data_IF_169072219245
#
_entry.id   IF_169072219245
#
_cell.length_a   1.000
_cell.length_b   1.000
_cell.length_c   1.000
_cell.angle_alpha   90.00
_cell.angle_beta   90.00
_cell.angle_gamma   90.00
#
_symmetry.space_group_name_H-M   'P 1'
#
loop_
_entity.id
_entity.type
_entity.pdbx_description
1 polymer ?
#
# COMPACT_ATOMS: atom_id res chain seq x y z
N UNK A 1 23.81 8.31 -15.59
CA UNK A 1 22.38 8.68 -14.93
C UNK A 1 22.22 8.13 -13.93
N UNK A 2 22.03 8.86 -12.50
CA UNK A 2 21.52 8.71 -11.98
C UNK A 2 20.12 7.40 -11.57
N UNK A 3 19.83 6.68 -11.18
CA UNK A 3 18.56 5.99 -11.17
C UNK A 3 18.02 6.67 -10.08
N UNK A 4 16.72 7.38 -10.56
CA UNK A 4 15.96 8.62 -9.59
C UNK A 4 15.11 7.38 -8.83
N UNK A 5 14.83 6.06 -9.03
CA UNK A 5 13.54 5.23 -8.91
C UNK A 5 14.48 4.55 -7.73
N UNK A 6 13.90 4.93 -6.49
CA UNK A 6 14.47 3.68 -5.61
C UNK A 6 13.78 3.09 -4.72
N UNK A 7 12.26 3.14 -5.20
CA UNK A 7 11.25 2.29 -4.34
C UNK A 7 10.71 1.01 -4.99
N UNK A 8 10.39 0.13 -4.13
CA UNK A 8 9.93 -1.27 -4.54
C UNK A 8 8.98 -1.31 -5.95
N UNK A 9 7.68 -0.28 -6.11
CA UNK A 9 6.62 -0.61 -7.09
C UNK A 9 7.37 0.16 -8.32
N UNK A 10 8.17 1.29 -8.57
CA UNK A 10 8.39 2.06 -9.56
C UNK A 10 10.07 2.15 -9.48
N UNK A 11 11.02 1.47 -8.61
CA UNK A 11 12.81 1.63 -8.96
C UNK A 11 13.41 0.41 -8.94
N UNK A 12 14.45 0.47 -8.45
CA UNK A 12 15.42 -0.57 -8.66
C UNK A 12 15.19 -0.90 -7.43
N UNK A 13 15.00 -0.92 -5.74
CA UNK A 13 14.66 -1.84 -5.01
C UNK A 13 13.69 -2.74 -5.19
N UNK A 14 12.87 -2.57 -6.21
CA UNK A 14 11.74 -4.00 -6.24
C UNK A 14 12.74 -4.79 -7.29
N UNK A 15 13.33 -4.42 -8.25
CA UNK A 15 13.87 -5.43 -9.32
C UNK A 15 15.31 -5.97 -8.21
N UNK A 16 15.94 -5.96 -7.86
CA UNK A 16 16.77 -6.25 -6.46
C UNK A 16 16.41 -6.90 -5.59
N UNK A 17 15.02 -6.28 -5.08
CA UNK A 17 14.84 -7.37 -3.74
C UNK A 17 14.29 -9.03 -3.97
N UNK A 18 13.34 -8.40 -5.08
CA UNK A 18 12.49 -9.38 -5.81
C UNK A 18 13.65 -10.33 -6.08
N UNK A 19 14.69 -10.20 -7.63
CA UNK A 19 15.32 -11.16 -8.05
C UNK A 19 16.17 -11.77 -6.73
N UNK A 20 16.72 -11.22 -5.33
CA UNK A 20 17.13 -11.92 -4.36
C UNK A 20 16.52 -12.76 -3.87
N UNK A 21 15.14 -12.93 -3.66
CA UNK A 21 13.75 -13.58 -2.96
C UNK A 21 13.91 -14.90 -3.71
N UNK A 22 13.55 -14.14 -5.16
CA UNK A 22 14.00 -15.95 -6.82
C UNK A 22 15.12 -16.67 -6.25
N UNK A 23 15.83 -15.80 -6.41
CA UNK A 23 17.77 -16.78 -5.66
C UNK A 23 17.52 -17.03 -5.20
N UNK A 24 16.75 -16.97 -3.32
CA UNK A 24 17.08 -17.89 -2.46
C UNK A 24 16.12 -18.71 -2.46
N UNK A 25 15.01 -18.79 -2.88
CA UNK A 25 13.74 -20.00 -3.61
C UNK A 25 14.39 -20.71 -4.45
N UNK A 26 15.45 -20.79 -5.71
CA UNK A 26 15.60 -21.24 -6.48
C UNK A 26 17.07 -21.88 -6.10
N UNK A 27 17.93 -21.99 -4.78
CA UNK A 27 19.03 -22.04 -4.47
C UNK A 27 20.23 -21.63 -4.89
N UNK A 28 19.58 -20.80 -5.73
CA UNK A 28 20.75 -19.63 -6.54
C UNK A 28 21.63 -18.83 -5.77
N UNK A 29 22.97 -19.09 -4.84
CA UNK A 29 23.54 -18.30 -3.86
C UNK A 29 24.22 -17.53 -4.61
N UNK A 30 24.54 -17.56 -5.86
CA UNK A 30 25.30 -16.24 -6.64
C UNK A 30 24.27 -14.93 -6.85
N UNK A 31 23.25 -15.71 -7.91
CA UNK A 31 22.43 -14.67 -7.68
C UNK A 31 21.72 -13.54 -6.87
N UNK A 32 21.70 -14.48 -5.30
CA UNK A 32 21.38 -14.08 -4.31
C UNK A 32 22.59 -12.99 -3.88
N UNK A 33 23.50 -13.07 -3.74
CA UNK A 33 24.60 -12.44 -3.79
C UNK A 33 24.70 -10.92 -4.15
N UNK A 34 25.08 -11.17 -6.11
CA UNK A 34 24.66 -10.48 -6.56
C UNK A 34 23.35 -9.53 -6.53
N UNK A 35 22.33 -9.63 -6.21
CA UNK A 35 21.03 -8.55 -6.02
C UNK A 35 20.88 -8.06 -4.66
N UNK A 36 21.67 -8.70 -4.09
CA UNK A 36 21.91 -7.94 -2.51
C UNK A 36 22.68 -6.93 -2.37
N UNK A 37 24.04 -7.29 -3.10
CA UNK A 37 24.93 -6.41 -3.22
C UNK A 37 24.82 -5.35 -4.72
N UNK A 38 23.54 -5.38 -5.41
CA UNK A 38 23.07 -4.74 -6.66
C UNK A 38 22.13 -3.53 -5.22
N UNK A 39 21.08 -4.23 -4.47
CA UNK A 39 20.43 -3.47 -3.03
C UNK A 39 20.99 -2.22 -2.37
N UNK A 40 22.58 -2.93 -2.08
CA UNK A 40 23.13 -1.88 -1.40
C UNK A 40 23.92 -0.94 -1.92
N UNK A 41 23.83 -0.77 -3.44
CA UNK A 41 24.39 0.16 -4.30
C UNK A 41 23.41 1.12 -4.58
N UNK A 42 22.13 1.38 -3.96
CA UNK A 42 20.89 2.02 -3.97
C UNK A 42 20.88 3.23 -2.83
N UNK A 43 21.53 4.29 -3.59
CA UNK A 43 21.10 5.50 -2.74
C UNK A 43 20.03 6.21 -2.72
N UNK A 44 19.78 6.88 -1.50
CA UNK A 44 18.36 7.67 -1.64
C UNK A 44 18.96 9.24 -2.26
N UNK A 45 18.70 9.84 -3.00
CA UNK A 45 18.90 11.44 -3.13
C UNK A 45 17.90 12.09 -1.62
N UNK A 46 18.83 13.22 -1.35
CA UNK A 46 18.25 14.03 -0.26
C UNK A 46 16.91 14.72 -0.45
N UNK A 47 16.16 14.86 -1.66
CA UNK A 47 15.20 15.81 -2.01
C UNK A 47 13.81 15.00 -1.98
N UNK A 48 14.56 13.00 -2.34
CA UNK A 48 13.56 12.31 -2.03
C UNK A 48 12.24 12.85 -1.45
N UNK A 49 11.06 12.33 -2.19
CA UNK A 49 9.47 12.19 -1.59
C UNK A 49 9.35 11.06 -0.74
N UNK A 50 7.99 10.86 0.42
CA UNK A 50 8.04 10.27 1.66
C UNK A 50 6.99 8.94 1.45
N UNK A 51 6.28 9.16 -0.28
CA UNK A 51 5.27 8.39 0.19
C UNK A 51 5.93 7.62 -0.91
N UNK A 52 4.85 6.17 -1.33
CA UNK A 52 4.69 5.07 -1.39
C UNK A 52 5.43 4.52 -2.95
N UNK A 53 5.47 5.29 -3.77
CA UNK A 53 5.72 4.67 -5.39
C UNK A 53 7.13 5.37 -5.71
N UNK A 54 7.68 6.41 -5.16
CA UNK A 54 8.78 7.33 -5.06
C UNK A 54 9.64 7.31 -4.16
N UNK A 55 9.18 7.50 -3.00
CA UNK A 55 9.42 8.22 -1.44
C UNK A 55 10.39 6.81 -1.06
N UNK A 56 10.75 7.48 0.21
CA UNK A 56 11.47 6.76 1.27
C UNK A 56 10.67 5.83 1.56
N UNK A 57 9.67 6.10 2.08
CA UNK A 57 8.81 4.67 2.42
C UNK A 57 8.50 3.56 1.88
N UNK A 58 8.84 3.67 -0.02
CA UNK A 58 8.35 3.03 -0.98
C UNK A 58 10.14 2.34 -1.20
N UNK A 59 10.93 2.53 -0.59
CA UNK A 59 12.53 1.62 -0.24
C UNK A 59 12.28 1.01 1.12
N UNK A 60 12.20 1.91 2.13
CA UNK A 60 11.60 0.89 3.32
C UNK A 60 10.56 -0.16 3.51
N UNK A 61 9.68 -0.43 2.52
CA UNK A 61 9.04 -1.35 2.15
C UNK A 61 9.84 -2.44 1.32
N UNK A 62 10.83 -2.29 0.67
CA UNK A 62 11.47 -2.76 -0.01
C UNK A 62 12.78 -3.40 0.95
N UNK A 63 12.77 -2.88 1.58
CA UNK A 63 13.73 -3.19 2.97
C UNK A 63 13.19 -4.25 4.13
N UNK A 64 11.48 -4.01 3.93
CA UNK A 64 10.93 -4.99 4.91
C UNK A 64 10.53 -6.41 4.40
N UNK A 65 10.43 -6.10 3.03
CA UNK A 65 10.16 -7.60 1.82
C UNK A 65 11.52 -8.46 1.89
N UNK A 66 12.70 -8.09 2.07
CA UNK A 66 13.60 -8.86 1.97
C UNK A 66 13.88 -8.82 2.87
N UNK A 67 13.49 -8.48 4.27
CA UNK A 67 14.01 -9.52 5.71
C UNK A 67 12.81 -10.26 6.15
N UNK A 68 11.54 -10.28 5.27
CA UNK A 68 10.64 -10.67 5.59
C UNK A 68 10.38 -12.34 4.96
N UNK A 69 11.36 -12.24 3.87
CA UNK A 69 11.28 -13.45 3.09
C UNK A 69 12.63 -13.92 3.03
N UNK A 70 13.77 -13.37 3.75
CA UNK A 70 15.03 -13.72 3.67
C UNK A 70 15.20 -14.22 5.08
N UNK A 71 14.61 -13.57 5.99
CA UNK A 71 14.65 -13.83 6.96
C UNK A 71 15.39 -13.12 7.82
N UNK A 72 14.90 -12.54 9.43
CA UNK A 72 16.18 -11.21 10.31
C UNK A 72 17.42 -11.50 10.13
N UNK A 73 18.59 -10.16 9.66
CA UNK A 73 19.96 -10.18 9.57
C UNK A 73 20.36 -10.70 8.50
N UNK A 74 19.64 -11.11 7.22
CA UNK A 74 20.42 -11.11 5.89
C UNK A 74 20.61 -10.35 5.22
N UNK A 75 19.77 -8.78 5.83
CA UNK A 75 19.99 -7.69 5.41
C UNK A 75 20.67 -7.11 6.32
N UNK A 76 22.26 -6.53 5.37
CA UNK A 76 23.52 -6.19 6.50
C UNK A 76 23.23 -5.57 7.57
N UNK A 77 23.87 -5.04 8.90
CA UNK A 77 23.34 -4.68 10.14
C UNK A 77 23.97 -3.59 9.29
N UNK A 78 24.69 -2.78 8.86
CA UNK A 78 25.18 -1.34 7.86
C UNK A 78 23.80 -0.59 7.54
N UNK A 79 22.75 -1.62 7.07
CA UNK A 79 21.67 -1.40 6.36
C UNK A 79 20.17 -0.84 7.74
N UNK A 80 20.40 -2.23 8.77
CA UNK A 80 19.49 -1.63 9.96
C UNK A 80 19.90 -0.32 10.53
N UNK A 81 21.30 0.11 10.73
CA UNK A 81 21.61 1.72 10.95
C UNK A 81 20.71 2.79 9.97
N UNK A 82 20.94 2.44 8.63
CA UNK A 82 20.31 3.09 7.69
C UNK A 82 19.17 3.34 7.50
N UNK A 83 18.24 1.72 8.21
CA UNK A 83 16.51 2.14 8.04
C UNK A 83 16.55 3.04 8.98
N UNK A 84 17.29 2.89 9.73
CA UNK A 84 16.56 4.37 11.48
C UNK A 84 16.84 5.42 11.12
N UNK A 85 17.75 5.62 10.34
CA UNK A 85 17.87 7.18 9.74
C UNK A 85 16.47 7.55 9.09
N UNK A 86 16.62 6.60 7.84
CA UNK A 86 15.19 7.11 6.88
C UNK A 86 14.06 7.07 7.54
N UNK A 87 13.50 6.18 8.68
CA UNK A 87 12.19 6.63 9.25
C UNK A 87 12.66 7.76 9.99
N UNK A 88 13.69 7.83 10.78
CA UNK A 88 13.41 9.67 11.96
C UNK A 88 13.18 10.76 10.40
N UNK A 89 13.95 10.25 9.26
CA UNK A 89 13.92 11.63 8.79
C UNK A 89 12.09 11.81 7.92
N UNK A 90 11.58 10.37 8.06
CA UNK A 90 10.15 10.52 7.30
C UNK A 90 9.48 11.07 8.70
N UNK A 91 9.56 10.97 9.31
CA UNK A 91 8.98 11.46 10.96
C UNK A 91 9.63 12.69 11.07
N UNK A 92 10.39 13.39 10.95
CA UNK A 92 10.65 14.57 10.68
C UNK A 92 10.33 15.11 9.96
N UNK A 93 10.54 14.68 8.68
CA UNK A 93 9.77 15.33 6.94
C UNK A 93 8.21 15.77 7.77
N UNK A 94 7.55 14.68 8.18
CA UNK A 94 6.19 14.63 8.45
C UNK A 94 5.49 15.53 9.80
N UNK A 95 6.73 15.98 10.71
CA UNK A 95 6.59 16.81 11.85
C UNK A 95 6.70 18.05 11.58
N UNK A 96 7.32 18.37 9.98
CA UNK A 96 7.72 19.42 10.07
C UNK A 96 6.61 20.17 9.45
N UNK A 97 5.94 19.66 8.72
CA UNK A 97 4.81 20.01 7.64
C UNK A 97 3.43 19.70 8.77
N UNK A 98 3.54 18.79 9.22
CA UNK A 98 2.21 18.26 9.94
C UNK A 98 2.21 19.96 11.62
N UNK A 99 0.72 19.84 12.26
CA UNK A 99 0.55 20.39 13.50
C UNK A 99 -0.46 20.19 14.05
N UNK A 100 0.59 19.60 15.60
CA UNK A 100 -0.60 19.14 16.90
C UNK A 100 -1.47 19.86 17.12
N UNK A 101 -2.47 18.66 17.61
CA UNK A 101 -4.12 19.42 17.43
C UNK A 101 -5.01 19.18 16.47
N UNK A 102 -4.05 18.89 14.87
CA UNK A 102 -4.58 18.88 13.84
C UNK A 102 -3.63 17.25 13.19
N UNK A 103 -3.73 17.31 12.23
CA UNK A 103 -2.81 16.21 11.74
C UNK A 103 -1.31 16.48 12.39
N UNK A 104 -0.85 15.33 13.01
CA UNK A 104 0.51 15.11 13.57
C UNK A 104 1.77 14.99 12.42
N UNK A 105 0.89 14.24 11.75
CA UNK A 105 2.32 14.09 10.68
C UNK A 105 1.54 14.17 9.19
N UNK A 106 2.33 15.45 8.42
CA UNK A 106 1.69 15.62 7.24
C UNK A 106 2.95 15.37 6.03
N UNK A 107 2.93 15.49 4.91
CA UNK A 107 3.49 15.16 3.70
C UNK A 107 3.07 15.69 2.27
N UNK A 108 3.61 15.72 1.17
CA UNK A 108 3.41 16.69 0.20
C UNK A 108 3.78 15.53 -1.35
N UNK A 109 3.55 15.51 -2.39
CA UNK A 109 4.40 15.15 -3.55
C UNK A 109 3.82 15.66 -4.46
N UNK A 110 4.38 16.58 -5.51
CA UNK A 110 3.94 17.37 -6.28
C UNK A 110 2.77 18.78 -6.32
N UNK A 111 3.51 19.12 -5.14
CA UNK A 111 2.59 20.57 -4.21
C UNK A 111 1.19 19.68 -3.33
N UNK A 112 1.15 18.55 -3.37
CA UNK A 112 -0.25 18.29 -3.24
C UNK A 112 -0.19 17.58 -1.71
N UNK A 113 -1.19 17.55 -0.68
CA UNK A 113 -0.71 16.84 0.22
C UNK A 113 -1.78 15.68 0.11
N UNK A 114 -1.73 14.43 -0.65
CA UNK A 114 -2.17 13.41 -1.03
C UNK A 114 -2.53 12.55 0.81
N UNK A 115 -3.93 12.04 0.84
CA UNK A 115 -3.90 10.51 1.34
C UNK A 115 -4.16 9.14 1.34
N UNK A 116 -3.93 8.80 0.06
CA UNK A 116 -4.22 7.56 -0.44
C UNK A 116 -3.47 6.77 -0.12
N UNK A 117 -3.21 5.59 -0.29
CA UNK A 117 -2.12 4.48 0.08
C UNK A 117 -0.78 4.67 -1.04
N UNK A 118 -1.44 4.87 -2.40
CA UNK A 118 -0.13 5.15 -3.55
C UNK A 118 0.81 6.39 -3.12
N UNK A 119 0.38 7.90 -2.81
CA UNK A 119 1.35 9.18 -3.01
C UNK A 119 0.68 9.65 -1.36
N UNK A 120 0.13 9.04 -0.86
CA UNK A 120 -0.37 10.09 0.55
C UNK A 120 -0.23 9.02 2.02
N UNK A 121 -0.72 9.47 2.77
CA UNK A 121 -0.66 9.76 4.19
C UNK A 121 -0.88 8.35 4.77
N UNK A 122 -2.01 7.68 3.80
CA UNK A 122 -2.12 6.09 4.04
C UNK A 122 -1.02 5.19 3.71
N UNK A 123 -0.36 5.54 2.75
CA UNK A 123 0.57 4.67 2.86
C UNK A 123 1.81 4.63 3.76
N UNK A 124 2.06 6.09 3.97
CA UNK A 124 3.40 6.45 4.57
C UNK A 124 3.23 5.85 6.00
N UNK A 125 1.81 6.36 6.83
CA UNK A 125 1.13 5.17 8.06
C UNK A 125 1.55 3.60 7.88
N UNK A 126 1.25 3.17 6.77
CA UNK A 126 0.97 1.76 6.47
C UNK A 126 2.90 1.25 6.79
N UNK A 127 3.57 1.33 5.99
CA UNK A 127 5.02 1.60 6.40
C UNK A 127 5.36 1.68 7.70
N UNK A 128 5.16 2.50 8.22
CA UNK A 128 6.02 3.43 9.44
C UNK A 128 5.23 2.09 10.96
N UNK A 129 4.13 1.86 10.52
CA UNK A 129 3.82 0.82 11.27
C UNK A 129 4.41 -0.70 11.42
N UNK A 130 5.14 -1.20 10.74
CA UNK A 130 6.05 -2.16 10.85
C UNK A 130 7.30 -1.70 11.14
N UNK A 131 7.47 -0.43 11.32
CA UNK A 131 9.14 -0.10 11.95
C UNK A 131 9.32 0.02 13.37
N UNK A 132 10.66 0.41 13.95
CA UNK A 132 10.76 0.56 15.13
C UNK A 132 10.33 1.70 15.60
N UNK A 133 9.07 2.29 16.30
CA UNK A 133 8.79 3.78 16.69
C UNK A 133 8.86 4.29 17.69
N UNK A 134 9.91 5.29 18.62
CA UNK A 134 9.74 6.11 19.17
C UNK A 134 7.73 6.21 20.22
N UNK A 135 7.61 6.08 21.47
CA UNK A 135 6.26 6.44 22.00
C UNK A 135 5.84 7.60 21.64
N UNK A 136 6.10 8.61 21.58
CA UNK A 136 6.17 9.88 20.72
C UNK A 136 5.11 9.39 19.34
N UNK A 137 6.19 9.24 18.55
CA UNK A 137 6.31 8.77 16.70
C UNK A 137 4.90 7.76 16.49
N UNK A 138 4.57 7.10 17.52
CA UNK A 138 3.80 5.97 17.71
C UNK A 138 2.56 6.56 17.70
N UNK A 139 2.64 7.95 18.88
CA UNK A 139 1.35 8.40 18.88
C UNK A 139 0.78 9.31 17.75
N UNK A 140 2.18 9.97 17.09
CA UNK A 140 1.82 10.87 15.75
C UNK A 140 1.37 9.86 14.98
N UNK A 141 1.23 8.60 14.78
CA UNK A 141 0.51 7.78 13.45
C UNK A 141 -0.46 7.32 14.00
N UNK A 142 -0.78 7.13 14.88
CA UNK A 142 -2.64 7.25 15.54
C UNK A 142 -3.21 8.25 15.25
N UNK A 143 -2.70 9.46 16.00
CA UNK A 143 -2.92 10.85 15.79
C UNK A 143 -3.10 10.96 14.40
N UNK A 144 -2.61 10.67 13.35
CA UNK A 144 -2.72 11.41 11.82
C UNK A 144 -3.85 9.96 11.24
N UNK A 145 -3.98 8.80 11.47
CA UNK A 145 -5.21 8.00 11.40
C UNK A 145 -6.23 8.53 11.94
N UNK A 146 -6.41 8.49 13.24
CA UNK A 146 -7.65 9.29 13.70
C UNK A 146 -8.08 10.57 13.05
N UNK A 147 -7.05 11.74 12.64
CA UNK A 147 -7.36 12.82 11.64
C UNK A 147 -7.84 12.50 10.64
N UNK A 148 -7.33 11.38 9.85
CA UNK A 148 -8.40 10.81 8.48
C UNK A 148 -9.86 10.24 8.79
N UNK A 149 -9.65 9.21 9.98
CA UNK A 149 -11.37 8.81 10.39
C UNK A 149 -12.39 9.96 10.22
N UNK A 150 -11.63 10.91 11.37
CA UNK A 150 -12.76 12.41 11.50
C UNK A 150 -13.35 12.95 10.55
N UNK A 151 -12.03 13.11 9.32
CA UNK A 151 -12.23 14.09 8.42
C UNK A 151 -12.57 13.57 6.70
N UNK A 152 -13.48 11.80 7.09
CA UNK A 152 -13.52 11.75 5.81
C UNK A 152 -15.15 11.77 5.22
N UNK A 153 -15.55 12.22 3.74
CA UNK A 153 -16.42 12.69 3.57
C UNK A 153 -17.89 12.35 4.09
N UNK A 154 -19.33 12.30 3.86
CA UNK A 154 -20.30 12.26 4.77
C UNK A 154 -20.80 10.95 3.93
N UNK A 155 -20.21 10.51 2.89
CA UNK A 155 -20.76 9.20 2.30
C UNK A 155 -19.63 8.03 3.10
N UNK A 156 -18.82 7.83 3.39
CA UNK A 156 -17.91 7.62 4.33
C UNK A 156 -16.34 7.36 3.50
N UNK A 157 -16.38 7.76 2.35
CA UNK A 157 -15.35 7.69 1.60
C UNK A 157 -13.96 9.04 1.68
N UNK A 158 -12.97 9.00 1.61
CA UNK A 158 -12.08 9.55 2.04
C UNK A 158 -11.61 10.37 0.30
N UNK A 159 -11.10 12.01 1.14
CA UNK A 159 -10.81 12.73 -0.11
C UNK A 159 -9.40 11.82 -1.11
N UNK A 160 -9.30 12.60 -1.86
CA UNK A 160 -7.53 12.41 -2.65
C UNK A 160 -6.54 13.20 -1.84
N UNK A 161 -7.19 14.18 -1.57
CA UNK A 161 -5.85 15.07 -1.00
C UNK A 161 -6.55 16.25 0.50
N UNK A 162 -5.73 16.73 0.90
CA UNK A 162 -6.17 18.03 1.72
C UNK A 162 -6.96 18.86 1.16
N UNK A 163 -6.72 19.74 -0.40
CA UNK A 163 -7.33 20.68 -1.17
C UNK A 163 -8.83 20.32 -1.84
N UNK A 164 -8.61 18.91 -1.90
CA UNK A 164 -9.70 17.99 -2.76
C UNK A 164 -10.88 17.70 -2.04
N UNK A 165 -11.35 18.24 -0.96
CA UNK A 165 -12.84 18.37 0.00
C UNK A 165 -14.22 18.13 -0.96
N UNK A 166 -13.93 18.46 -1.82
CA UNK A 166 -15.59 18.60 -2.87
C UNK A 166 -15.91 17.10 -4.09
N UNK A 167 -14.51 16.64 -4.23
CA UNK A 167 -14.46 15.24 -4.97
C UNK A 167 -14.81 13.99 -4.34
N UNK A 168 -15.82 13.99 -3.61
CA UNK A 168 -16.11 12.19 -3.60
C UNK A 168 -16.74 11.37 -4.75
N UNK A 169 -15.57 11.05 -5.68
CA UNK A 169 -15.44 10.10 -6.87
C UNK A 169 -14.70 8.82 -6.58
N UNK A 170 -13.31 9.34 -6.32
CA UNK A 170 -12.27 8.30 -6.20
C UNK A 170 -12.55 7.21 -5.47
N UNK A 171 -12.77 5.90 -5.19
CA UNK A 171 -12.69 4.66 -4.81
C UNK A 171 -11.63 3.83 -5.15
N UNK A 172 -10.70 4.10 -5.26
CA UNK A 172 -9.21 3.66 -5.61
C UNK A 172 -8.25 3.16 -4.60
N UNK A 173 -7.64 1.87 -4.92
CA UNK A 173 -6.06 1.80 -3.55
C UNK A 173 -5.28 2.81 -3.87
N UNK A 174 -5.10 3.76 -4.61
CA UNK A 174 -4.20 5.28 -5.15
C UNK A 174 -4.49 6.54 -4.11
N UNK A 175 -6.24 6.31 -4.50
CA UNK A 175 -6.52 7.30 -4.08
C UNK A 175 -8.39 7.21 -3.07
N UNK A 176 -8.80 7.43 -2.03
CA UNK A 176 -9.91 6.72 -1.40
C UNK A 176 -9.79 5.69 -0.13
N UNK A 177 -11.11 5.17 -0.18
CA UNK A 177 -11.58 4.19 0.93
C UNK A 177 -10.72 3.14 0.59
N UNK A 178 -10.09 2.53 -0.49
CA UNK A 178 -9.36 1.11 -0.86
C UNK A 178 -8.40 1.34 0.08
N UNK A 179 -7.47 1.83 -0.39
CA UNK A 179 -6.15 2.22 0.13
C UNK A 179 -5.84 2.77 2.00
N UNK A 180 -7.34 2.90 2.32
CA UNK A 180 -7.27 4.06 3.56
C UNK A 180 -7.71 2.62 3.91
N UNK A 181 -8.79 1.90 3.55
CA UNK A 181 -9.30 0.79 4.59
C UNK A 181 -8.35 -0.90 4.51
N UNK A 182 -7.32 -0.86 3.96
CA UNK A 182 -6.33 -1.73 3.50
C UNK A 182 -5.34 -1.37 5.31
N UNK A 183 -4.94 0.06 5.22
CA UNK A 183 -4.16 0.88 6.35
C UNK A 183 -4.80 0.90 7.92
N UNK A 184 -6.06 0.90 7.81
CA UNK A 184 -6.84 0.92 9.15
C UNK A 184 -6.97 -0.65 9.59
N UNK A 185 -7.18 -1.55 8.33
CA UNK A 185 -7.23 -2.87 8.75
C UNK A 185 -6.11 -3.47 9.61
N UNK A 186 -4.90 -2.67 8.97
CA UNK A 186 -3.47 -2.52 9.81
C UNK A 186 -3.32 -2.44 11.32
N UNK A 187 -3.60 -0.95 11.03
CA UNK A 187 -3.26 0.20 12.14
C UNK A 187 -4.46 -1.07 13.41
N UNK A 188 -5.80 -1.30 12.93
CA UNK A 188 -6.46 -2.21 14.13
C UNK A 188 -5.57 -3.77 14.71
N UNK A 189 -4.99 -4.13 13.89
CA UNK A 189 -4.21 -4.91 13.89
C UNK A 189 -2.70 -5.13 14.80
N UNK A 190 -2.24 -3.65 14.62
CA UNK A 190 -0.95 -3.60 15.37
C UNK A 190 -1.31 -2.65 16.88
N UNK A 191 -2.49 -1.90 16.50
CA UNK A 191 -2.79 -1.20 18.23
C UNK A 191 -4.12 -1.75 18.90
N UNK A 192 -4.69 -2.49 18.17
CA UNK A 192 -5.84 -2.96 19.19
C UNK A 192 -6.56 -2.26 19.25
N UNK A 193 -7.17 -1.22 18.60
CA UNK A 193 -8.03 -0.14 18.67
C UNK A 193 -9.16 -0.54 17.81
N UNK A 194 -10.15 -0.44 18.72
CA UNK A 194 -11.70 -0.65 17.57
C UNK A 194 -12.19 0.23 17.28
N UNK A 195 -11.67 1.56 17.17
CA UNK A 195 -12.02 3.05 16.24
C UNK A 195 -11.31 2.56 15.22
N UNK A 196 -10.01 2.13 14.83
CA UNK A 196 -9.51 1.04 13.80
C UNK A 196 -10.41 0.27 12.43
N UNK A 197 -10.90 -0.52 13.68
CA UNK A 197 -11.59 -1.87 13.02
C UNK A 197 -12.85 -0.90 12.77
N UNK A 198 -13.94 -0.45 13.28
CA UNK A 198 -14.97 0.59 13.16
C UNK A 198 -14.71 0.98 11.44
N UNK A 199 -14.17 1.67 11.55
CA UNK A 199 -13.64 2.61 10.54
C UNK A 199 -13.23 1.70 9.47
N UNK A 200 -12.36 0.86 9.50
CA UNK A 200 -12.18 0.12 8.37
C UNK A 200 -13.40 -0.80 8.14
N UNK A 201 -14.66 -1.32 8.74
CA UNK A 201 -15.62 -1.83 8.33
C UNK A 201 -16.33 -1.06 7.26
N UNK A 202 -16.27 0.57 8.01
CA UNK A 202 -17.20 1.59 7.64
C UNK A 202 -16.67 1.55 5.94
N UNK A 203 -15.48 1.98 5.66
CA UNK A 203 -14.62 2.24 4.50
C UNK A 203 -14.49 1.41 3.53
N UNK A 204 -14.69 -0.35 4.10
CA UNK A 204 -15.19 -1.17 2.78
C UNK A 204 -16.57 -1.19 2.78
N UNK A 205 -17.65 -0.41 3.46
CA UNK A 205 -19.09 -0.78 3.30
C UNK A 205 -19.07 0.41 1.85
N UNK A 206 -18.27 1.45 1.85
CA UNK A 206 -18.02 2.06 0.85
C UNK A 206 -17.45 1.24 -0.70
N UNK A 207 -16.48 0.09 -0.31
CA UNK A 207 -15.90 0.00 -1.70
C UNK A 207 -16.97 -1.32 -1.85
N UNK A 208 -17.95 -1.78 -0.61
CA UNK A 208 -18.43 -2.63 -1.46
C UNK A 208 -20.10 -2.49 -2.44
N UNK A 209 -20.52 -0.81 -2.21
CA UNK A 209 -21.05 0.04 -2.65
C UNK A 209 -20.81 0.70 -3.87
N UNK A 210 -19.36 0.95 -3.88
CA UNK A 210 -18.98 1.96 -5.03
C UNK A 210 -17.78 1.32 -5.87
N UNK A 211 -17.26 0.37 -5.14
CA UNK A 211 -15.74 -0.04 -5.36
C UNK A 211 -15.92 -1.24 -6.89
N UNK A 212 -17.02 -1.27 -7.31
CA UNK A 212 -17.11 -2.13 -8.77
C UNK A 212 -16.32 -1.65 -9.88
N UNK A 213 -15.73 -0.97 -10.03
CA UNK A 213 -14.92 0.20 -11.07
C UNK A 213 -15.02 -0.47 -12.44
N UNK A 214 -15.24 0.77 -13.40
CA UNK A 214 -15.46 0.30 -14.74
C UNK A 214 -13.49 0.00 -14.86
N UNK A 215 -12.74 -0.40 -14.40
CA UNK A 215 -11.48 -0.57 -14.81
C UNK A 215 -10.75 -1.87 -13.86
N UNK A 216 -9.77 -2.55 -15.13
CA UNK A 216 -9.69 -3.79 -14.02
C UNK A 216 -8.40 -4.44 -13.35
N UNK A 217 -7.35 -3.57 -13.21
CA UNK A 217 -6.09 -3.68 -12.48
C UNK A 217 -6.29 -3.20 -11.19
N UNK A 218 -5.22 -3.44 -10.29
CA UNK A 218 -4.81 -2.87 -8.99
C UNK A 218 -4.65 -2.31 -8.11
N UNK A 219 -4.56 -1.35 -8.98
CA UNK A 219 -4.32 0.40 -8.23
C UNK A 219 -5.18 1.07 -8.58
N UNK A 220 -6.49 0.79 -9.11
CA UNK A 220 -7.53 1.85 -9.75
C UNK A 220 -8.71 1.04 -9.96
N UNK A 221 -8.83 -0.31 -9.97
CA UNK A 221 -9.27 -1.15 -10.41
C UNK A 221 -10.33 -2.05 -9.74
N UNK A 222 -10.98 -3.09 -10.15
CA UNK A 222 -11.67 -4.23 -8.85
C UNK A 222 -10.75 -4.89 -8.30
N UNK A 223 -9.86 -5.74 -9.30
CA UNK A 223 -8.57 -6.52 -8.53
C UNK A 223 -7.92 -6.12 -7.30
N UNK A 224 -7.73 -4.58 -7.08
CA UNK A 224 -7.21 -4.18 -6.15
C UNK A 224 -8.37 -3.81 -5.01
N UNK A 225 -9.64 -3.43 -5.46
CA UNK A 225 -10.53 -3.42 -4.64
C UNK A 225 -10.94 -4.41 -3.98
N UNK A 226 -10.68 -5.56 -4.40
CA UNK A 226 -11.64 -7.27 -3.65
C UNK A 226 -10.98 -7.33 -2.32
N UNK A 227 -8.86 -6.86 -2.38
CA UNK A 227 -8.23 -7.06 -1.01
C UNK A 227 -8.95 -6.21 0.26
N UNK A 228 -9.72 -5.18 -0.30
CA UNK A 228 -9.99 -4.71 1.20
C UNK A 228 -10.94 -5.58 1.69
N UNK A 229 -11.99 -6.96 0.86
CA UNK A 229 -12.84 -7.27 1.55
C UNK A 229 -11.80 -8.63 1.91
N UNK A 230 -10.67 -8.92 0.96
CA UNK A 230 -9.88 -9.85 2.02
C UNK A 230 -8.98 -9.53 3.54
N UNK A 231 -8.71 -8.49 3.76
CA UNK A 231 -7.88 -8.37 4.54
C UNK A 231 -8.87 -7.62 5.55
N UNK A 232 -10.14 -7.27 5.50
CA UNK A 232 -11.40 -7.23 6.52
C UNK A 232 -11.74 -8.42 6.99
N UNK A 233 -12.12 -9.63 6.06
CA UNK A 233 -12.10 -11.41 6.25
C UNK A 233 -11.10 -11.54 7.38
N UNK A 234 -9.62 -11.26 6.91
CA UNK A 234 -8.19 -11.81 7.72
C UNK A 234 -8.47 -11.77 8.98
N UNK A 235 -9.19 -9.93 9.26
CA UNK A 235 -9.02 -9.26 10.64
C UNK A 235 -10.33 -9.99 11.64
N UNK A 236 -11.41 -10.10 10.69
CA UNK A 236 -12.63 -10.23 11.28
C UNK A 236 -13.15 -11.70 11.59
N UNK A 237 -12.46 -12.63 10.52
CA UNK A 237 -13.08 -13.90 9.87
C UNK A 237 -14.54 -14.22 9.94
N UNK A 238 -15.27 -13.11 9.77
CA UNK A 238 -16.52 -12.69 8.95
C UNK A 238 -16.52 -13.29 7.48
N UNK A 239 -17.31 -14.44 7.11
CA UNK A 239 -17.58 -15.12 5.79
C UNK A 239 -18.00 -13.63 5.02
N UNK A 240 -19.01 -12.83 5.78
CA UNK A 240 -19.95 -11.91 4.78
C UNK A 240 -18.94 -11.30 4.09
N UNK A 241 -17.37 -11.12 4.61
CA UNK A 241 -16.48 -10.59 3.82
C UNK A 241 -15.66 -11.26 2.40
N UNK A 242 -15.69 -12.26 2.90
CA UNK A 242 -15.10 -13.44 1.70
C UNK A 242 -15.96 -13.48 0.90
N UNK A 243 -17.58 -13.92 0.99
CA UNK A 243 -18.38 -13.41 0.26
C UNK A 243 -18.07 -12.62 -0.78
N UNK A 244 -17.76 -11.19 -0.16
CA UNK A 244 -17.39 -10.14 -0.96
C UNK A 244 -16.21 -9.86 -1.99
N UNK A 245 -15.33 -10.57 -1.26
CA UNK A 245 -14.26 -10.83 -2.48
C UNK A 245 -14.47 -11.87 -3.11
N UNK A 246 -14.75 -12.66 -3.04
CA UNK A 246 -15.50 -13.99 -3.96
C UNK A 246 -16.32 -12.92 -4.93
N UNK A 247 -17.37 -12.10 -4.70
CA UNK A 247 -18.06 -11.75 -5.95
C UNK A 247 -17.60 -10.71 -6.50
N UNK A 248 -16.58 -10.37 -6.11
CA UNK A 248 -15.63 -9.29 -6.92
C UNK A 248 -14.76 -10.30 -8.26
N UNK A 249 -14.04 -10.80 -7.70
CA UNK A 249 -13.57 -12.15 -8.32
C UNK A 249 -14.47 -12.74 -9.43
N UNK A 250 -15.81 -13.41 -8.88
CA UNK A 250 -16.57 -13.57 -9.65
C UNK A 250 -16.69 -12.86 -11.07
N UNK A 251 -17.26 -11.68 -10.92
CA UNK A 251 -17.42 -10.66 -11.27
C UNK A 251 -16.42 -10.11 -12.80
N UNK A 252 -15.27 -10.58 -12.16
CA UNK A 252 -14.11 -9.92 -13.13
C UNK A 252 -14.01 -11.60 -13.99
N UNK A 253 -14.39 -12.44 -13.51
CA UNK A 253 -14.05 -13.81 -14.51
C UNK A 253 -15.07 -14.08 -15.55
N UNK A 254 -16.66 -13.82 -15.33
CA UNK A 254 -17.73 -14.01 -16.01
C UNK A 254 -17.66 -12.19 -17.07
N UNK A 255 -17.02 -11.78 -16.46
CA UNK A 255 -17.47 -10.01 -17.22
C UNK A 255 -16.69 -9.95 -17.73
N UNK A 256 -15.19 -9.78 -17.16
CA UNK A 256 -14.14 -8.46 -17.44
C UNK A 256 -13.87 -8.53 -18.97
N UNK A 257 -13.34 -9.99 -19.14
CA UNK A 257 -13.34 -10.03 -20.83
C UNK A 257 -13.96 -9.12 -21.52
N UNK A 258 -15.17 -9.73 -21.55
CA UNK A 258 -16.22 -8.95 -22.61
C UNK A 258 -16.32 -7.29 -22.41
N UNK A 259 -16.27 -7.01 -21.56
CA UNK A 259 -16.61 -5.35 -20.83
C UNK A 259 -15.24 -4.47 -21.49
N UNK A 260 -13.85 -5.58 -21.35
CA UNK A 260 -12.85 -4.74 -22.17
C UNK A 260 -12.41 -4.84 -23.38
N UNK A 261 -13.54 -5.86 -23.83
CA UNK A 261 -13.25 -5.77 -25.48
C UNK A 261 -13.99 -5.16 -25.89
N UNK A 262 -15.51 -4.72 -25.52
CA UNK A 262 -16.23 -3.99 -25.34
C UNK A 262 -16.42 -2.27 -25.69
N UNK A 263 -14.92 -2.23 -24.63
CA UNK A 263 -14.45 -0.81 -23.96
C UNK A 263 -15.45 0.07 -23.39
N UNK A 264 -16.38 -0.88 -22.40
CA UNK A 264 -17.06 -0.23 -21.01
C UNK A 264 -15.93 -0.25 -19.59
N UNK A 265 -14.79 -1.28 -19.65
CA UNK A 265 -14.06 -1.31 -18.74
C UNK A 265 -12.58 -1.41 -19.81
N UNK A 266 -12.18 -0.15 -18.43
CA UNK A 266 -10.94 0.06 -18.63
C UNK A 266 -9.60 -1.19 -18.30
N UNK A 267 -8.72 -1.20 -19.60
CA UNK A 267 -8.11 -3.00 -19.44
C UNK A 267 -6.42 -2.77 -18.96
N UNK A 268 -6.45 -1.26 -18.59
CA UNK A 268 -4.81 -0.75 -17.98
C UNK A 268 -4.07 -0.07 -19.00
N UNK A 269 -3.85 1.24 -19.10
CA UNK A 269 -2.87 1.76 -20.30
C UNK A 269 -1.49 0.45 -20.59
N UNK A 270 -1.25 -0.11 -19.70
CA UNK A 270 -0.17 -1.51 -19.86
C UNK A 270 -1.22 -2.12 -19.78
N UNK A 271 -2.15 -3.25 -20.64
CA UNK A 271 -2.74 -3.62 -20.33
C UNK A 271 -2.25 -5.87 -19.69
N UNK A 272 -1.06 -5.72 -19.37
CA UNK A 272 -0.50 -6.87 -19.22
C UNK A 272 0.35 -6.81 -17.64
N UNK A 273 0.76 -5.38 -17.33
CA UNK A 273 1.37 -4.75 -16.27
C UNK A 273 0.76 -5.72 -14.53
N UNK A 274 0.87 -5.64 -13.51
CA UNK A 274 0.70 -6.11 -12.51
C UNK A 274 -0.34 -5.02 -11.84
N UNK A 275 0.17 -3.29 -12.17
CA UNK A 275 -0.69 -2.75 -10.97
C UNK A 275 -2.46 -2.30 -12.06
N UNK A 276 -1.89 -1.81 -13.75
CA UNK A 276 -3.06 -1.59 -14.17
C UNK A 276 -3.48 -2.28 -14.85
N UNK A 277 -3.08 -3.34 -15.54
CA UNK A 277 -3.82 -4.26 -16.27
C UNK A 277 -4.42 -5.92 -15.78
N UNK A 278 -4.22 -6.63 -16.72
CA UNK A 278 -4.29 -8.04 -16.23
C UNK A 278 -3.62 -8.92 -15.44
N UNK A 279 -2.41 -8.58 -15.36
CA UNK A 279 -1.72 -8.99 -14.76
C UNK A 279 -1.67 -9.15 -13.61
N UNK A 280 -2.21 -7.83 -12.55
CA UNK A 280 -2.96 -7.76 -11.38
C UNK A 280 -4.36 -8.36 -11.29
N UNK A 281 -5.13 -8.76 -12.27
CA UNK A 281 -6.55 -9.85 -11.68
C UNK A 281 -5.88 -11.65 -11.81
N UNK A 282 -5.01 -11.41 -12.40
CA UNK A 282 -4.32 -12.64 -12.23
C UNK A 282 -3.72 -13.26 -11.02
N UNK A 283 -3.36 -12.10 -10.50
CA UNK A 283 -2.75 -11.56 -8.86
C UNK A 283 -3.76 -12.40 -7.99
N UNK A 284 -4.65 -11.43 -8.27
CA UNK A 284 -5.57 -11.54 -7.27
C UNK A 284 -6.44 -13.30 -7.26
N UNK A 285 -6.87 -13.77 -8.78
CA UNK A 285 -6.80 -15.00 -8.95
C UNK A 285 -6.53 -15.99 -7.96
N UNK A 286 -5.00 -15.79 -7.87
CA UNK A 286 -4.30 -16.71 -7.14
C UNK A 286 -4.37 -16.44 -5.89
N UNK A 287 -4.46 -15.25 -5.45
CA UNK A 287 -4.41 -15.01 -3.63
C UNK A 287 -6.11 -15.57 -3.27
N UNK A 288 -7.27 -15.40 -4.55
CA UNK A 288 -7.89 -16.27 -3.77
C UNK A 288 -8.51 -17.87 -3.36
N UNK A 289 -7.45 -18.61 -3.68
CA UNK A 289 -6.80 -19.46 -3.44
C UNK A 289 -7.13 -20.11 -2.56
N UNK A 290 -6.24 -19.20 -1.32
CA UNK A 290 -6.06 -19.49 -0.01
C UNK A 290 -6.34 -17.97 0.73
N UNK A 291 -7.44 -17.18 1.15
CA UNK A 291 -8.12 -16.13 1.30
C UNK A 291 -7.94 -15.67 2.47
N UNK A 292 -6.77 -16.78 3.16
CA UNK A 292 -6.37 -16.20 4.71
C UNK A 292 -4.91 -15.90 4.78
N UNK A 293 -4.43 -16.22 3.42
CA UNK A 293 -2.73 -15.79 3.41
C UNK A 293 -2.53 -14.69 2.65
N UNK A 294 -3.94 -14.11 1.60
CA UNK A 294 -3.89 -12.92 0.52
C UNK A 294 -3.27 -11.85 0.98
N UNK A 295 -2.26 -11.17 0.44
CA UNK A 295 -1.76 -10.05 0.54
C UNK A 295 -2.04 -8.90 -0.70
N UNK A 296 -2.07 -7.73 -0.74
CA UNK A 296 -2.59 -6.79 -1.47
C UNK A 296 -0.70 -6.45 -1.88
N UNK A 297 -0.43 -6.35 -3.43
CA UNK A 297 1.22 -6.92 -3.74
C UNK A 297 1.43 -5.66 -3.74
N UNK A 298 2.63 -5.55 -3.54
CA UNK A 298 3.94 -4.63 -2.56
C UNK A 298 2.89 -3.64 -1.88
N UNK A 299 1.95 -3.76 -0.92
CA UNK A 299 1.44 -2.97 0.02
C UNK A 299 1.86 -3.69 1.32
N UNK A 300 0.61 -4.89 1.26
CA UNK A 300 0.55 -5.98 2.18
C UNK A 300 1.70 -6.63 2.69
N UNK A 301 2.46 -6.65 3.87
CA UNK A 301 3.10 -7.66 4.05
C UNK A 301 2.36 -9.01 4.58
#
# INVERSE_FOLDING_TARGET
MGDRDVTFICGRAGVCSLGAVVAKHAGDDESLRYYLAQFEKIKLPKDLPDELLYGRVGFLWACLFLNKHLGQGTVPSSYTVGLAMVVDEVIKSGRRMGRKGRCPLMYEWYGEKYWGAAHGLAGIMHVLMDMELKPDEVEDVKGTLKYMISNKFSSGNYPASEDDRKSDVLVHWCHGAPGIALTLVKAAKVFGDKEFLDAAMEAGEVVWNRGLLKKVGICHGISGNAYVFLSLYQLTRDVKHLYRAKAFACFLLDRAHKLISGGEMHGGDRPYSLFEGKGGMAYLFLDMIDPSQSKFPAYEL
#
